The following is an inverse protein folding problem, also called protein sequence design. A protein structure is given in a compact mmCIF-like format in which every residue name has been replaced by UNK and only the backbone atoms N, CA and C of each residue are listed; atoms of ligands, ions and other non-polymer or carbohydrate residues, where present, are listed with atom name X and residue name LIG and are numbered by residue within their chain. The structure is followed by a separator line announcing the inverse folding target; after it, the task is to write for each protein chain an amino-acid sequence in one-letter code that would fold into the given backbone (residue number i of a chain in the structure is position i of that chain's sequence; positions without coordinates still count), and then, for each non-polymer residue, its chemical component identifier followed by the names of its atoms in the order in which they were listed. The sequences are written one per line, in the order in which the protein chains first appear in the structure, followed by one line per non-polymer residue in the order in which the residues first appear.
data_IF_763615420242
#
_entry.id   IF_763615420242
#
_cell.length_a   1.000
_cell.length_b   1.000
_cell.length_c   1.000
_cell.angle_alpha   90.00
_cell.angle_beta   90.00
_cell.angle_gamma   90.00
#
_symmetry.space_group_name_H-M   'P 1'
#
loop_
_entity.id
_entity.type
_entity.pdbx_description
1 polymer ?
#
# COMPACT_ATOMS: atom_id res chain seq x y z
N UNK A 1 13.73 9.25 25.46
CA UNK A 1 14.40 8.18 25.57
C UNK A 1 14.65 6.94 25.37
N UNK A 2 12.98 6.55 25.43
CA UNK A 2 13.07 5.23 25.01
C UNK A 2 12.88 4.76 23.36
N UNK A 3 13.16 5.85 22.78
CA UNK A 3 13.78 5.62 20.99
C UNK A 3 15.24 6.04 20.84
N UNK A 4 15.77 6.52 21.98
CA UNK A 4 17.56 6.20 21.86
C UNK A 4 17.95 5.00 22.47
N UNK A 5 17.03 4.29 23.32
CA UNK A 5 17.37 2.87 23.62
C UNK A 5 17.29 2.15 22.54
N UNK A 6 15.76 2.21 21.80
CA UNK A 6 15.40 1.30 21.07
C UNK A 6 16.42 1.60 19.30
N UNK A 7 17.05 2.87 19.25
CA UNK A 7 18.07 2.91 18.22
C UNK A 7 19.28 2.08 18.64
N UNK A 8 19.81 2.27 19.72
CA UNK A 8 20.81 1.93 19.86
C UNK A 8 21.01 0.30 20.09
N UNK A 9 19.90 -0.38 19.85
CA UNK A 9 19.23 -1.52 20.22
C UNK A 9 19.15 -2.16 18.93
N UNK A 10 18.55 -1.57 18.09
CA UNK A 10 18.28 -1.97 17.08
C UNK A 10 16.53 -2.44 16.96
N UNK A 11 15.75 -1.63 17.78
CA UNK A 11 14.64 -2.37 18.60
C UNK A 11 13.60 -1.52 17.71
N UNK A 12 12.72 -2.94 17.25
CA UNK A 12 11.22 -2.10 16.64
C UNK A 12 10.31 -0.97 17.84
N UNK A 13 9.73 0.14 17.05
CA UNK A 13 9.27 0.79 17.98
C UNK A 13 7.72 0.68 17.53
N UNK A 14 6.74 0.65 19.03
CA UNK A 14 5.51 0.67 18.98
C UNK A 14 4.58 1.45 19.61
N UNK A 15 4.16 2.59 18.69
CA UNK A 15 3.60 3.48 19.68
C UNK A 15 1.88 3.38 19.89
N UNK A 16 1.63 3.11 21.32
CA UNK A 16 0.12 2.92 21.68
C UNK A 16 -0.48 4.28 21.69
N UNK A 17 -1.33 5.33 20.50
CA UNK A 17 -1.04 6.29 20.44
C UNK A 17 -2.77 6.86 21.04
N UNK A 18 -2.83 7.52 22.16
CA UNK A 18 -4.04 8.27 22.69
C UNK A 18 -3.53 9.74 23.28
N UNK A 19 -3.06 10.65 22.12
CA UNK A 19 -2.57 12.25 22.26
C UNK A 19 -3.36 13.49 22.39
N UNK A 20 -4.12 13.65 23.15
CA UNK A 20 -5.19 15.52 23.19
C UNK A 20 -4.10 16.64 21.83
N UNK A 21 -3.09 16.27 21.87
CA UNK A 21 -1.97 17.42 21.41
C UNK A 21 -0.92 17.91 22.62
N UNK A 22 -0.86 18.98 22.35
CA UNK A 22 -0.22 19.75 23.69
C UNK A 22 -0.81 20.53 24.60
N UNK A 23 -0.03 20.47 25.99
CA UNK A 23 -0.73 21.65 26.85
C UNK A 23 -0.43 22.77 26.77
N UNK A 24 -1.93 23.36 26.11
CA UNK A 24 -1.42 24.70 25.72
C UNK A 24 -1.06 25.69 26.88
N UNK A 25 -1.40 25.78 28.66
CA UNK A 25 -0.62 26.80 29.36
C UNK A 25 1.16 26.14 29.43
N UNK A 26 1.10 25.03 28.60
CA UNK A 26 2.97 24.74 28.90
C UNK A 26 3.64 25.26 27.38
N UNK A 27 2.88 25.73 26.51
CA UNK A 27 2.64 25.71 25.46
C UNK A 27 4.67 26.29 25.13
N UNK A 28 4.84 27.12 25.24
CA UNK A 28 6.13 27.80 25.82
C UNK A 28 7.52 26.66 25.43
N UNK A 29 7.09 25.78 26.61
CA UNK A 29 8.46 24.20 26.56
C UNK A 29 8.72 23.65 25.34
N UNK A 30 7.39 23.73 24.63
CA UNK A 30 6.99 22.66 23.68
C UNK A 30 8.27 22.30 22.48
N UNK A 31 8.94 23.22 22.21
CA UNK A 31 9.70 23.54 20.85
C UNK A 31 10.55 24.20 21.18
N UNK A 32 10.63 25.08 22.46
CA UNK A 32 12.07 25.56 22.90
C UNK A 32 13.32 25.45 22.42
N UNK A 33 13.38 23.74 23.09
CA UNK A 33 14.52 22.75 23.27
C UNK A 33 14.52 21.84 22.00
N UNK A 34 16.19 21.41 22.16
CA UNK A 34 16.41 19.91 20.64
C UNK A 34 15.76 18.93 21.16
N UNK A 35 15.49 18.92 22.76
CA UNK A 35 15.21 17.59 23.47
C UNK A 35 13.50 17.40 23.52
N UNK A 36 12.52 18.86 23.45
CA UNK A 36 11.40 19.27 23.00
C UNK A 36 10.51 17.71 21.92
N UNK A 37 9.02 18.31 22.15
CA UNK A 37 8.35 17.42 21.68
C UNK A 37 8.44 16.83 20.24
N UNK A 38 9.31 18.12 19.17
CA UNK A 38 9.76 17.75 17.89
C UNK A 38 10.89 16.16 17.50
N UNK A 39 11.58 16.55 18.50
CA UNK A 39 12.26 15.27 19.34
C UNK A 39 11.88 13.86 18.80
N UNK A 40 11.19 13.53 18.67
CA UNK A 40 10.10 12.20 19.03
C UNK A 40 9.85 12.13 17.36
N UNK A 41 10.00 13.14 16.55
CA UNK A 41 9.38 12.74 15.14
C UNK A 41 10.53 12.73 14.26
N UNK A 42 11.81 13.38 14.81
CA UNK A 42 12.90 13.44 14.17
C UNK A 42 13.40 12.27 14.33
N UNK A 43 13.17 11.71 15.88
CA UNK A 43 13.76 10.31 16.08
C UNK A 43 13.24 9.19 15.50
N UNK A 44 12.08 9.49 15.39
CA UNK A 44 11.16 8.37 14.46
C UNK A 44 11.75 8.26 12.94
N UNK A 45 11.57 9.21 12.28
CA UNK A 45 12.01 9.19 10.96
C UNK A 45 13.27 8.49 10.72
N UNK A 46 14.32 9.05 11.66
CA UNK A 46 16.27 8.64 11.55
C UNK A 46 15.80 7.18 11.61
N UNK A 47 15.34 6.92 12.56
CA UNK A 47 15.25 4.72 12.75
C UNK A 47 14.32 4.52 11.81
N UNK A 48 13.47 5.21 11.44
CA UNK A 48 12.81 4.17 9.41
C UNK A 48 13.76 4.53 8.87
N UNK A 49 14.55 5.71 8.55
CA UNK A 49 15.40 5.15 7.75
C UNK A 49 16.91 4.45 7.88
N UNK A 50 16.54 3.84 8.99
CA UNK A 50 17.67 2.84 9.41
C UNK A 50 17.38 1.71 9.71
N UNK A 51 16.15 1.41 8.64
CA UNK A 51 15.05 0.03 8.83
C UNK A 51 14.99 -0.54 10.27
N UNK A 52 14.74 0.63 11.11
CA UNK A 52 14.16 0.17 12.65
C UNK A 52 13.10 0.44 11.98
N UNK A 53 12.13 -0.78 12.50
CA UNK A 53 10.44 -0.71 11.89
C UNK A 53 9.94 0.77 13.43
N UNK A 54 8.79 1.14 12.50
CA UNK A 54 7.90 2.03 13.68
C UNK A 54 6.70 1.77 13.61
N UNK A 55 6.05 1.16 14.16
CA UNK A 55 4.35 0.92 14.26
C UNK A 55 3.74 1.81 14.82
N UNK A 56 2.54 2.18 15.13
CA UNK A 56 1.79 3.08 15.78
C UNK A 56 -0.21 1.90 15.30
N UNK A 57 -0.81 2.24 16.45
CA UNK A 57 -1.62 1.63 16.78
C UNK A 57 -2.61 2.94 17.60
N UNK A 58 -3.16 3.41 16.78
CA UNK A 58 -4.19 4.54 17.46
C UNK A 58 -5.89 4.24 18.03
N UNK A 59 -5.39 4.48 19.11
CA UNK A 59 -6.49 3.49 20.48
C UNK A 59 -6.82 4.16 21.04
N UNK A 60 -6.97 6.04 20.40
CA UNK A 60 -8.13 6.96 21.04
C UNK A 60 -7.26 8.54 19.73
N UNK A 61 -7.64 9.79 20.46
CA UNK A 61 -7.47 10.94 19.66
C UNK A 61 -6.06 10.61 19.59
N UNK A 62 -5.61 11.31 18.13
CA UNK A 62 -4.46 11.73 17.49
C UNK A 62 -4.53 13.36 17.22
N UNK A 63 -4.85 14.37 17.90
CA UNK A 63 -4.34 15.51 17.68
C UNK A 63 -3.02 16.04 17.39
N UNK A 64 -3.38 17.69 16.73
CA UNK A 64 -2.31 18.33 16.14
C UNK A 64 -1.06 17.73 15.77
N UNK A 65 -0.04 18.00 16.31
CA UNK A 65 1.24 17.31 16.50
C UNK A 65 1.50 15.74 16.28
N UNK A 66 0.02 15.32 17.38
CA UNK A 66 -0.27 14.14 17.62
C UNK A 66 -0.32 13.00 16.53
N UNK A 67 -0.75 13.52 15.50
CA UNK A 67 -0.95 12.87 14.31
C UNK A 67 -0.28 12.54 13.58
N UNK A 68 1.34 13.09 13.62
CA UNK A 68 2.19 12.60 12.95
C UNK A 68 2.81 11.72 13.28
N UNK A 69 2.74 11.14 14.40
CA UNK A 69 3.05 9.46 15.02
C UNK A 69 2.74 8.76 14.25
N UNK A 70 1.15 8.30 13.92
CA UNK A 70 1.06 7.48 13.00
C UNK A 70 0.96 7.64 11.69
N UNK A 71 0.72 8.67 11.34
CA UNK A 71 0.78 9.56 9.63
C UNK A 71 2.84 9.23 8.89
N UNK A 72 3.43 9.25 10.04
CA UNK A 72 5.39 8.98 10.00
C UNK A 72 5.61 7.43 10.24
N UNK A 73 4.72 6.52 10.65
CA UNK A 73 4.90 5.17 10.81
C UNK A 73 5.24 4.35 9.71
N UNK A 74 6.12 3.56 9.55
CA UNK A 74 5.74 2.32 8.20
C UNK A 74 5.16 1.65 8.43
N UNK A 75 3.98 1.26 9.17
CA UNK A 75 2.27 1.00 9.22
C UNK A 75 1.56 1.83 10.63
N UNK A 76 0.54 1.92 10.22
CA UNK A 76 -0.35 2.38 11.11
C UNK A 76 -1.85 1.73 11.25
N UNK A 77 -2.40 1.34 12.45
CA UNK A 77 -3.52 0.83 13.30
C UNK A 77 -4.11 1.73 13.45
N UNK A 78 -5.61 1.69 13.16
CA UNK A 78 -6.48 2.57 13.83
C UNK A 78 -7.88 1.89 14.36
N UNK A 79 -8.00 1.74 15.61
CA UNK A 79 -9.12 1.62 16.15
C UNK A 79 -10.64 2.39 15.97
N UNK A 80 -11.50 0.88 14.97
CA UNK A 80 -12.55 1.82 14.83
C UNK A 80 -13.35 2.64 15.79
N UNK A 81 -14.05 3.98 15.60
CA UNK A 81 -15.11 4.31 16.05
C UNK A 81 -14.41 4.92 17.70
N UNK A 82 -12.91 4.20 18.14
CA UNK A 82 -12.50 5.13 19.23
C UNK A 82 -11.19 5.78 18.87
N UNK A 83 -10.33 5.62 17.64
CA UNK A 83 -9.15 6.44 16.98
C UNK A 83 -9.36 7.81 15.93
N UNK A 84 -8.85 8.26 16.15
CA UNK A 84 -9.25 9.58 15.67
C UNK A 84 -7.57 10.28 14.98
N UNK A 85 -7.88 10.80 13.81
CA UNK A 85 -6.40 11.88 13.20
C UNK A 85 -7.01 13.08 12.89
N UNK A 86 -6.28 13.65 13.71
CA UNK A 86 -6.55 15.40 12.77
C UNK A 86 -5.50 16.31 13.31
N UNK A 87 -4.80 17.24 12.72
CA UNK A 87 -4.65 18.26 12.56
C UNK A 87 -5.21 19.75 13.54
N UNK A 88 -6.90 19.31 13.27
CA UNK A 88 -7.30 20.45 14.01
C UNK A 88 -8.71 19.33 14.37
N UNK A 89 -8.67 19.42 15.37
CA UNK A 89 -10.09 18.56 16.08
C UNK A 89 -11.61 19.47 15.94
N UNK A 90 -12.73 19.04 16.14
CA UNK A 90 -13.67 19.67 15.63
C UNK A 90 -14.23 20.81 16.20
N UNK A 91 -13.56 21.42 17.12
CA UNK A 91 -14.15 23.02 17.56
C UNK A 91 -13.27 23.82 17.05
N UNK A 92 -12.08 23.75 16.98
CA UNK A 92 -10.94 24.43 16.02
C UNK A 92 -11.43 24.23 14.77
N UNK A 93 -12.16 23.53 13.97
CA UNK A 93 -12.55 23.41 12.59
C UNK A 93 -13.77 24.73 12.37
N UNK A 94 -14.68 24.28 13.51
CA UNK A 94 -15.69 25.29 13.51
C UNK A 94 -15.37 26.21 13.90
N UNK A 95 -13.95 26.79 14.21
CA UNK A 95 -13.90 28.08 14.73
C UNK A 95 -13.33 28.81 13.83
N UNK A 96 -12.40 27.75 12.88
CA UNK A 96 -11.70 28.73 11.59
C UNK A 96 -12.69 28.86 10.24
N UNK A 97 -13.53 27.65 9.99
CA UNK A 97 -13.80 27.47 9.19
C UNK A 97 -15.98 27.49 8.50
N UNK A 98 -16.19 27.65 10.09
CA UNK A 98 -17.70 27.23 10.16
C UNK A 98 -18.35 26.09 9.99
N UNK A 99 -17.49 25.37 9.65
CA UNK A 99 -17.98 23.71 9.73
C UNK A 99 -18.51 22.85 10.81
N UNK A 100 -19.45 22.59 10.96
CA UNK A 100 -20.10 21.43 12.13
C UNK A 100 -19.48 20.08 11.64
N UNK A 101 -18.97 19.07 12.37
CA UNK A 101 -18.01 17.72 11.51
C UNK A 101 -17.87 17.11 13.19
N UNK A 102 -18.47 15.86 12.67
CA UNK A 102 -18.02 14.66 14.05
C UNK A 102 -16.67 14.38 13.80
N UNK A 103 -15.95 14.11 15.31
CA UNK A 103 -14.63 13.76 15.24
C UNK A 103 -14.20 12.64 14.00
N UNK A 104 -15.58 11.65 14.34
CA UNK A 104 -15.68 10.56 13.52
C UNK A 104 -15.44 10.83 12.06
N UNK A 105 -16.47 11.73 11.50
CA UNK A 105 -16.32 12.15 10.12
C UNK A 105 -15.11 12.71 9.57
N UNK A 106 -14.61 13.72 10.50
CA UNK A 106 -13.34 14.54 10.25
C UNK A 106 -12.21 14.00 10.11
N UNK A 107 -11.71 12.15 10.99
CA UNK A 107 -10.80 12.01 11.09
C UNK A 107 -10.79 10.79 11.79
N UNK A 108 -11.84 9.60 11.57
CA UNK A 108 -12.26 8.59 12.22
C UNK A 108 -11.62 7.75 11.19
N UNK A 109 -11.34 6.51 12.35
CA UNK A 109 -11.00 4.98 11.42
C UNK A 109 -11.02 4.52 9.57
N UNK A 110 -12.74 4.74 9.47
CA UNK A 110 -12.89 4.35 8.21
C UNK A 110 -12.65 5.42 7.00
N UNK A 111 -12.96 6.86 7.62
CA UNK A 111 -11.65 7.80 6.63
C UNK A 111 -10.64 7.91 6.38
N UNK A 112 -9.80 6.95 7.31
CA UNK A 112 -8.20 6.93 7.35
C UNK A 112 -7.91 5.65 6.14
N UNK A 113 -8.72 4.52 6.87
CA UNK A 113 -8.50 3.53 5.97
C UNK A 113 -9.01 3.27 4.66
N UNK A 114 -9.99 3.71 4.43
CA UNK A 114 -10.91 4.02 3.30
C UNK A 114 -10.10 4.85 2.22
N UNK A 115 -9.81 6.27 2.52
CA UNK A 115 -10.18 7.66 1.85
C UNK A 115 -8.65 8.17 1.59
N UNK A 116 -8.16 8.61 2.90
CA UNK A 116 -7.12 9.25 2.81
C UNK A 116 -5.63 8.24 2.73
N UNK A 117 -6.05 7.23 3.19
CA UNK A 117 -4.57 6.02 2.99
C UNK A 117 -4.00 6.47 4.06
N UNK A 118 -4.07 7.22 5.43
CA UNK A 118 -3.18 7.53 6.40
C UNK A 118 -3.03 6.17 7.33
N UNK A 119 -4.05 5.35 7.38
CA UNK A 119 -3.75 4.68 8.13
C UNK A 119 -3.88 2.77 7.28
N UNK A 120 -2.95 1.97 7.44
CA UNK A 120 -2.58 0.85 7.09
C UNK A 120 -3.58 -0.18 7.39
N UNK A 121 -4.07 -0.52 8.64
CA UNK A 121 -5.13 -1.57 9.01
C UNK A 121 -6.58 -1.13 10.09
N UNK A 122 -7.50 -1.31 9.69
CA UNK A 122 -8.69 -0.88 10.44
C UNK A 122 -8.69 -2.34 11.46
N UNK A 123 -8.68 -1.78 12.87
CA UNK A 123 -9.29 -2.95 14.22
C UNK A 123 -10.22 -2.44 14.41
N UNK A 124 -11.39 -3.66 15.03
CA UNK A 124 -12.69 -3.78 15.44
C UNK A 124 -12.60 -3.09 17.16
N UNK A 125 -11.62 -3.26 17.54
CA UNK A 125 -11.38 -3.18 19.05
C UNK A 125 -9.62 -2.85 19.53
N UNK A 126 -9.54 -2.94 20.48
CA UNK A 126 -7.96 -2.39 21.00
C UNK A 126 -7.21 -4.43 20.85
N UNK A 127 -8.24 -5.15 21.17
CA UNK A 127 -8.04 -6.74 21.41
C UNK A 127 -7.53 -6.87 19.56
N UNK A 128 -8.18 -6.70 18.52
CA UNK A 128 -7.98 -6.83 17.23
C UNK A 128 -6.62 -6.04 16.51
N UNK A 129 -6.13 -4.61 16.99
CA UNK A 129 -5.20 -3.66 17.13
C UNK A 129 -3.94 -4.25 17.60
N UNK A 130 -3.88 -5.04 18.12
CA UNK A 130 -2.96 -5.58 19.32
C UNK A 130 -2.68 -7.11 18.09
N UNK A 131 -3.52 -8.16 18.28
CA UNK A 131 -3.58 -8.99 17.30
C UNK A 131 -2.83 -8.45 15.65
N UNK A 132 -3.30 -7.97 15.12
CA UNK A 132 -2.38 -7.44 13.96
C UNK A 132 -1.04 -6.85 13.97
N UNK A 133 -0.79 -6.03 15.21
CA UNK A 133 0.83 -5.85 15.59
C UNK A 133 1.15 -6.50 15.67
N UNK A 134 0.52 -7.96 16.19
CA UNK A 134 1.54 -9.08 16.30
C UNK A 134 1.60 -9.79 14.98
N UNK A 135 1.19 -9.98 14.13
CA UNK A 135 1.02 -10.15 12.75
C UNK A 135 1.95 -9.51 12.20
N UNK A 136 1.81 -7.88 12.46
CA UNK A 136 3.40 -7.16 11.31
C UNK A 136 4.29 -7.67 12.06
N UNK A 137 4.76 -7.64 13.25
CA UNK A 137 6.15 -7.72 13.94
C UNK A 137 6.27 -9.26 13.39
N UNK A 138 5.55 -10.26 13.36
CA UNK A 138 6.06 -11.75 12.77
C UNK A 138 6.60 -11.62 11.57
N UNK A 139 6.43 -9.99 10.71
CA UNK A 139 6.89 -9.92 9.49
C UNK A 139 8.27 -9.54 9.21
N UNK A 140 8.94 -9.52 10.25
CA UNK A 140 10.15 -8.83 10.73
C UNK A 140 11.24 -9.90 10.44
N UNK A 141 12.61 -9.65 10.08
CA UNK A 141 13.76 -10.83 9.97
C UNK A 141 14.00 -10.71 11.48
N UNK A 142 14.24 -12.26 11.96
CA UNK A 142 14.53 -12.38 13.82
C UNK A 142 16.06 -12.44 12.92
N UNK A 143 16.38 -11.86 14.22
CA UNK A 143 17.83 -11.62 14.84
C UNK A 143 18.79 -12.42 14.83
N UNK A 144 18.73 -13.91 14.09
CA UNK A 144 18.70 -15.27 14.38
C UNK A 144 20.79 -15.40 13.53
N UNK A 145 22.02 -15.51 14.24
CA UNK A 145 23.08 -15.46 14.10
C UNK A 145 23.80 -16.55 13.11
N UNK A 146 22.40 -17.70 12.97
CA UNK A 146 22.61 -18.90 12.06
C UNK A 146 21.76 -18.68 10.60
N UNK A 147 22.43 -18.25 9.88
CA UNK A 147 21.52 -18.47 8.68
C UNK A 147 19.80 -18.22 8.55
N UNK A 148 19.55 -17.41 7.10
CA UNK A 148 18.05 -17.56 6.92
C UNK A 148 17.60 -19.25 7.05
N UNK A 149 17.22 -19.54 8.81
CA UNK A 149 16.49 -20.91 8.59
C UNK A 149 14.82 -20.68 7.61
N UNK A 150 14.57 -21.09 6.95
CA UNK A 150 13.62 -21.47 5.29
C UNK A 150 12.58 -22.20 6.72
N UNK A 151 11.58 -21.89 6.97
CA UNK A 151 10.82 -22.13 7.68
C UNK A 151 9.93 -23.37 7.04
N UNK A 152 9.26 -24.62 7.28
CA UNK A 152 9.20 -25.22 6.83
C UNK A 152 7.96 -25.17 5.57
N UNK A 153 7.68 -25.79 4.69
CA UNK A 153 6.91 -25.18 3.76
C UNK A 153 5.15 -25.29 4.51
N UNK A 154 4.15 -25.14 4.22
CA UNK A 154 2.69 -25.74 4.45
C UNK A 154 2.09 -25.46 3.10
N UNK A 155 1.21 -26.69 2.78
CA UNK A 155 0.61 -26.59 1.25
C UNK A 155 -0.92 -25.91 1.52
N UNK A 156 -1.10 -25.29 0.32
CA UNK A 156 -1.86 -24.29 0.44
C UNK A 156 -3.27 -24.87 0.90
N UNK A 157 -4.43 -24.31 1.41
CA UNK A 157 -5.53 -24.94 1.77
C UNK A 157 -6.61 -25.26 0.37
N UNK A 158 -6.42 -24.79 -0.87
CA UNK A 158 -6.86 -24.94 -1.66
C UNK A 158 -6.22 -25.32 -2.90
N UNK A 159 -6.51 -26.42 -3.15
CA UNK A 159 -6.23 -27.32 -4.33
C UNK A 159 -5.63 -26.42 -5.93
N UNK A 160 -4.09 -26.41 -6.62
CA UNK A 160 -3.49 -25.86 -7.30
C UNK A 160 -4.18 -25.74 -8.20
N UNK A 161 -5.00 -26.96 -8.42
CA UNK A 161 -5.05 -27.23 -9.76
C UNK A 161 -6.59 -26.74 -10.28
N UNK A 162 -7.11 -26.09 -8.94
CA UNK A 162 -8.91 -25.45 -8.96
C UNK A 162 -8.42 -23.81 -9.67
N UNK A 163 -7.00 -23.51 -9.51
CA UNK A 163 -6.79 -22.13 -10.46
C UNK A 163 -7.43 -21.87 -12.08
N UNK A 164 -7.24 -23.68 -12.77
CA UNK A 164 -8.67 -23.35 -14.09
C UNK A 164 -9.59 -22.84 -13.70
N UNK A 165 -10.67 -23.00 -12.75
CA UNK A 165 -11.62 -22.62 -12.56
C UNK A 165 -12.45 -20.89 -11.66
N UNK A 166 -11.05 -20.81 -11.71
CA UNK A 166 -11.06 -19.13 -11.34
C UNK A 166 -10.41 -18.45 -12.14
N UNK A 167 -10.13 -18.67 -12.90
CA UNK A 167 -9.41 -17.96 -14.41
C UNK A 167 -10.36 -17.95 -15.84
N UNK A 168 -10.72 -17.00 -15.64
CA UNK A 168 -12.14 -17.00 -16.87
C UNK A 168 -11.35 -16.99 -18.04
N UNK A 169 -12.92 -17.19 -19.07
CA UNK A 169 -12.23 -17.61 -20.67
C UNK A 169 -11.87 -16.15 -20.94
N UNK A 170 -12.53 -15.44 -21.25
CA UNK A 170 -12.29 -13.66 -21.57
C UNK A 170 -11.60 -13.22 -20.46
N UNK A 171 -10.25 -12.25 -20.74
CA UNK A 171 -10.08 -11.14 -19.94
C UNK A 171 -10.55 -10.26 -19.74
N UNK A 172 -12.01 -10.03 -20.31
CA UNK A 172 -12.97 -8.36 -19.51
C UNK A 172 -14.00 -9.38 -18.46
N UNK A 173 -13.51 -10.64 -18.03
CA UNK A 173 -14.64 -10.96 -17.10
C UNK A 173 -13.88 -10.69 -15.79
N UNK A 174 -13.97 -9.94 -14.58
CA UNK A 174 -13.61 -9.66 -13.47
C UNK A 174 -13.08 -10.94 -12.78
N UNK A 175 -12.41 -11.34 -12.07
CA UNK A 175 -12.04 -11.76 -10.90
C UNK A 175 -11.33 -11.52 -10.00
N UNK A 176 -11.30 -11.97 -8.23
CA UNK A 176 -10.43 -11.61 -7.21
C UNK A 176 -8.95 -12.42 -7.17
N UNK A 177 -8.08 -11.81 -7.33
CA UNK A 177 -6.84 -12.42 -7.30
C UNK A 177 -6.66 -12.86 -6.65
N UNK A 178 -7.55 -12.35 -5.08
CA UNK A 178 -6.57 -13.16 -3.81
C UNK A 178 -7.53 -14.95 -4.07
N UNK A 179 -8.12 -14.85 -5.00
CA UNK A 179 -8.39 -16.43 -4.97
C UNK A 179 -7.41 -17.02 -5.43
N UNK A 180 -6.40 -16.26 -6.52
CA UNK A 180 -5.07 -17.05 -6.91
C UNK A 180 -4.04 -16.88 -5.93
N UNK A 181 -3.66 -15.93 -5.16
CA UNK A 181 -2.90 -15.51 -3.66
C UNK A 181 -3.32 -17.13 -2.75
N UNK A 182 -4.62 -17.31 -2.54
CA UNK A 182 -4.98 -18.34 -1.83
C UNK A 182 -4.38 -19.88 -2.01
N UNK A 183 -4.38 -19.45 -3.27
CA UNK A 183 -4.08 -21.16 -3.75
C UNK A 183 -2.21 -21.76 -3.85
N UNK A 184 -1.32 -20.16 -4.23
CA UNK A 184 -0.15 -20.19 -4.30
C UNK A 184 0.87 -19.83 -2.76
N UNK A 185 0.16 -19.31 -2.12
CA UNK A 185 0.83 -19.26 -0.86
C UNK A 185 0.66 -20.12 0.51
N UNK A 186 1.79 -20.38 1.35
CA UNK A 186 1.99 -21.53 2.24
C UNK A 186 0.86 -21.34 3.21
N UNK A 187 -0.61 -22.25 3.77
CA UNK A 187 -1.34 -22.49 4.08
C UNK A 187 -2.50 -21.63 4.03
N UNK A 188 -2.08 -21.02 2.43
CA UNK A 188 -2.95 -19.83 2.07
C UNK A 188 -3.50 -18.55 3.42
N UNK A 189 -2.27 -18.36 3.65
CA UNK A 189 -2.18 -17.50 4.95
C UNK A 189 -1.75 -16.01 3.98
N UNK A 190 -2.38 -14.75 4.04
CA UNK A 190 -1.73 -13.34 3.58
C UNK A 190 -2.11 -12.32 4.35
N UNK A 191 -1.32 -11.94 4.56
CA UNK A 191 -1.18 -10.41 5.64
C UNK A 191 -1.72 -9.33 5.27
N UNK A 192 -2.74 -8.92 4.31
CA UNK A 192 -2.97 -7.75 3.42
C UNK A 192 -2.55 -6.83 3.83
N UNK A 193 -1.58 -5.85 3.33
CA UNK A 193 -1.57 -4.35 3.38
C UNK A 193 -2.43 -3.90 2.75
N UNK A 194 -3.21 -1.99 3.36
CA UNK A 194 -4.17 -1.14 3.04
C UNK A 194 -4.98 -1.98 2.34
N UNK A 195 -5.54 -3.09 3.09
CA UNK A 195 -6.97 -3.81 2.81
C UNK A 195 -8.32 -2.85 2.11
N UNK A 196 -8.27 -1.93 2.70
CA UNK A 196 -9.20 -1.34 1.89
C UNK A 196 -9.66 0.33 1.52
N UNK A 197 -8.26 0.54 1.15
CA UNK A 197 -7.66 1.89 0.95
C UNK A 197 -7.14 1.44 -0.98
N UNK A 198 -7.32 2.02 -1.82
CA UNK A 198 -6.96 1.11 -3.45
C UNK A 198 -7.08 -0.22 -3.26
N UNK A 199 -8.09 -0.62 -3.77
CA UNK A 199 -8.57 -2.10 -3.72
C UNK A 199 -8.69 -2.73 -4.88
N UNK A 200 -8.35 -1.84 -5.87
CA UNK A 200 -8.21 -2.04 -7.38
C UNK A 200 -6.17 -2.75 -7.37
N UNK A 201 -5.51 -2.95 -6.65
CA UNK A 201 -4.17 -3.21 -5.95
C UNK A 201 -4.26 -3.69 -4.48
N UNK A 202 -4.12 -5.46 -4.90
CA UNK A 202 -3.67 -5.85 -3.81
C UNK A 202 -2.20 -6.10 -2.99
N UNK A 203 -2.10 -5.76 -2.28
CA UNK A 203 -0.34 -5.99 -1.49
C UNK A 203 -0.68 -6.60 -0.18
N UNK A 204 0.47 -7.51 0.17
CA UNK A 204 0.83 -7.64 1.47
C UNK A 204 1.33 -8.83 1.36
N UNK A 205 1.82 -9.62 2.77
CA UNK A 205 2.44 -10.53 2.98
C UNK A 205 2.10 -11.80 3.31
N UNK A 206 3.25 -13.02 2.44
CA UNK A 206 2.79 -14.44 1.97
C UNK A 206 4.28 -15.25 2.92
N UNK A 207 4.29 -16.31 2.64
CA UNK A 207 5.35 -17.40 2.68
C UNK A 207 5.02 -18.12 1.25
N UNK A 208 6.05 -18.59 0.97
CA UNK A 208 5.51 -19.31 -0.77
C UNK A 208 6.99 -20.16 -0.10
N UNK A 209 6.50 -22.03 -0.07
CA UNK A 209 7.58 -22.85 0.00
C UNK A 209 8.91 -22.71 1.10
N UNK A 210 8.04 -21.70 1.92
CA UNK A 210 8.59 -21.06 3.25
C UNK A 210 9.32 -20.12 2.98
N UNK A 211 9.69 -19.36 2.14
CA UNK A 211 10.48 -18.22 1.74
C UNK A 211 9.04 -17.11 2.05
N UNK A 212 9.69 -15.91 2.99
CA UNK A 212 8.96 -14.54 3.18
C UNK A 212 8.77 -13.81 1.83
N UNK A 213 7.63 -13.46 1.43
CA UNK A 213 7.51 -12.74 -0.04
C UNK A 213 6.15 -11.39 0.10
N UNK A 214 7.02 -10.50 -0.45
CA UNK A 214 5.47 -9.21 -0.71
C UNK A 214 4.86 -9.60 -1.84
N UNK A 215 3.85 -9.66 -1.94
CA UNK A 215 2.54 -9.90 -3.35
C UNK A 215 2.35 -8.47 -3.22
N UNK A 216 2.34 -7.97 -4.64
CA UNK A 216 1.86 -6.92 -5.35
C UNK A 216 0.77 -7.48 -6.45
N UNK A 217 -0.43 -7.86 -6.40
CA UNK A 217 -1.15 -8.48 -7.38
C UNK A 217 -2.47 -7.26 -7.97
N UNK A 218 -2.66 -7.22 -9.22
CA UNK A 218 -3.77 -6.23 -9.82
C UNK A 218 -4.89 -6.78 -9.10
N UNK A 219 -6.02 -6.40 -9.13
CA UNK A 219 -7.30 -6.70 -8.87
C UNK A 219 -8.43 -5.42 -9.64
N UNK A 220 -7.76 -5.13 -10.69
CA UNK A 220 -8.52 -4.04 -11.31
C UNK A 220 -7.51 -3.13 -12.49
N UNK A 221 -8.11 -1.69 -12.99
CA UNK A 221 -7.76 -0.42 -13.56
C UNK A 221 -6.53 0.11 -12.19
N UNK A 222 -5.35 0.58 -12.60
CA UNK A 222 -4.48 1.10 -11.23
C UNK A 222 -5.14 2.94 -11.36
N UNK A 223 -5.60 3.47 -10.33
CA UNK A 223 -5.71 4.82 -9.65
C UNK A 223 -4.88 4.64 -8.62
N UNK A 224 -4.56 6.65 -8.52
CA UNK A 224 -3.46 7.26 -7.86
C UNK A 224 -3.61 6.47 -6.36
N UNK A 225 -4.46 6.13 -5.78
CA UNK A 225 -4.59 5.04 -3.94
C UNK A 225 -4.06 4.20 -4.31
N UNK A 226 -4.48 3.00 -5.50
CA UNK A 226 -3.39 2.03 -5.74
C UNK A 226 -2.09 1.92 -6.41
N UNK A 227 -1.60 3.35 -6.61
CA UNK A 227 -0.64 3.62 -7.09
C UNK A 227 0.61 4.11 -5.79
N UNK A 228 -0.09 4.99 -4.83
CA UNK A 228 0.68 5.30 -3.68
C UNK A 228 0.39 4.19 -2.32
N UNK A 229 -0.40 3.22 -2.66
CA UNK A 229 -0.77 1.99 -1.80
C UNK A 229 0.67 1.18 -2.38
N UNK A 230 0.39 0.97 -3.45
CA UNK A 230 1.74 -0.06 -4.27
C UNK A 230 2.92 0.46 -3.93
N UNK A 231 3.67 2.02 -3.96
CA UNK A 231 4.74 2.17 -3.65
C UNK A 231 4.97 1.86 -2.60
N UNK A 232 4.35 2.46 -1.26
CA UNK A 232 4.76 2.25 -0.07
C UNK A 232 4.85 0.71 0.16
N UNK A 233 4.01 -0.17 -0.06
CA UNK A 233 4.30 -1.46 0.17
C UNK A 233 5.74 -1.90 -0.52
N UNK A 234 5.96 -1.66 -1.73
CA UNK A 234 7.25 -1.39 -2.42
C UNK A 234 8.19 -1.39 -1.66
N UNK A 235 8.00 -0.27 -1.01
CA UNK A 235 9.14 0.40 0.26
C UNK A 235 9.36 0.00 1.19
N UNK A 236 8.26 -0.50 1.98
CA UNK A 236 8.18 -1.47 3.16
C UNK A 236 9.26 -2.85 2.74
N UNK A 237 8.56 -3.55 1.95
CA UNK A 237 9.77 -4.95 1.57
C UNK A 237 10.72 -4.31 1.00
N UNK A 238 11.01 -3.30 0.66
CA UNK A 238 12.58 -3.13 0.74
C UNK A 238 13.66 -2.57 1.55
N UNK A 239 12.89 -1.98 2.79
CA UNK A 239 13.17 -1.70 4.31
C UNK A 239 12.84 -3.50 4.97
N UNK A 240 12.40 -3.62 4.71
CA UNK A 240 12.55 -5.35 5.35
C UNK A 240 13.45 -6.23 4.49
N UNK A 241 14.07 -6.28 3.29
CA UNK A 241 14.39 -7.34 2.77
C UNK A 241 13.71 -8.25 2.43
N UNK A 242 12.48 -7.90 1.80
CA UNK A 242 11.50 -9.01 1.46
C UNK A 242 11.38 -9.15 0.20
N UNK A 243 11.74 -10.36 -0.60
CA UNK A 243 11.35 -10.26 -2.19
C UNK A 243 9.77 -10.08 -2.39
N UNK A 244 10.17 -9.56 -4.06
CA UNK A 244 8.31 -9.03 -4.27
C UNK A 244 8.09 -10.39 -5.17
N UNK A 245 7.11 -10.42 -5.60
CA UNK A 245 5.91 -11.11 -5.99
C UNK A 245 5.07 -10.09 -6.91
N UNK A 246 5.40 -10.15 -7.99
CA UNK A 246 3.95 -9.19 -9.14
C UNK A 246 2.79 -10.15 -9.89
N UNK A 247 1.99 -10.19 -9.48
CA UNK A 247 0.62 -11.22 -10.30
C UNK A 247 0.04 -9.75 -11.07
N UNK A 248 0.51 -10.02 -12.69
CA UNK A 248 0.51 -8.81 -13.39
C UNK A 248 -0.87 -9.19 -14.22
N UNK A 249 -1.67 -8.56 -13.80
CA UNK A 249 -3.27 -8.13 -14.45
C UNK A 249 -3.40 -7.08 -15.14
N UNK A 250 -3.20 -6.47 -15.62
CA UNK A 250 -3.62 -4.71 -15.61
C UNK A 250 -3.71 -4.13 -17.35
N UNK A 251 -4.85 -3.58 -17.21
CA UNK A 251 -5.69 -3.35 -18.24
C UNK A 251 -4.97 -1.27 -18.35
N UNK A 252 -4.13 -0.98 -17.62
CA UNK A 252 -3.71 0.34 -17.75
C UNK A 252 -4.31 1.51 -16.18
N UNK A 253 -3.53 2.26 -16.03
CA UNK A 253 -3.88 3.71 -15.26
C UNK A 253 -5.49 4.01 -15.59
N UNK A 254 -5.99 4.28 -14.87
CA UNK A 254 -7.04 4.94 -14.80
C UNK A 254 -7.20 6.63 -16.33
N UNK A 255 -8.03 6.80 -16.98
CA UNK A 255 -7.96 7.90 -17.72
C UNK A 255 -9.34 8.81 -17.53
N UNK A 256 -8.74 9.82 -18.13
CA UNK A 256 -9.93 11.25 -17.97
C UNK A 256 -9.78 12.24 -17.01
N UNK A 257 -10.50 13.41 -17.34
CA UNK A 257 -10.08 14.85 -16.86
C UNK A 257 -9.84 14.68 -15.22
N UNK A 258 -10.69 14.30 -14.24
CA UNK A 258 -11.24 13.82 -13.37
C UNK A 258 -9.89 13.92 -12.72
N UNK A 259 -8.87 12.56 -13.28
CA UNK A 259 -8.01 11.64 -12.69
C UNK A 259 -6.61 12.49 -12.74
N UNK A 260 -6.58 12.92 -14.29
CA UNK A 260 -5.75 13.90 -14.43
C UNK A 260 -5.22 14.91 -13.69
N UNK A 261 -6.39 15.83 -13.29
CA UNK A 261 -6.71 16.67 -12.34
C UNK A 261 -5.90 16.56 -10.85
N UNK A 262 -6.83 15.49 -10.34
CA UNK A 262 -6.12 14.14 -9.62
C UNK A 262 -4.89 13.88 -9.51
N UNK A 263 -3.94 14.63 -10.66
CA UNK A 263 -2.56 13.69 -10.29
C UNK A 263 -2.19 12.39 -10.53
N UNK A 264 -2.54 11.77 -10.86
CA UNK A 264 -2.37 10.34 -11.34
C UNK A 264 -1.42 10.02 -11.59
N UNK A 265 -0.93 11.20 -12.80
CA UNK A 265 0.67 10.77 -13.08
C UNK A 265 1.44 10.86 -12.51
N UNK A 266 1.39 11.51 -11.28
CA UNK A 266 2.33 11.80 -10.24
C UNK A 266 2.44 10.68 -9.76
N UNK A 267 1.16 9.70 -9.43
CA UNK A 267 1.46 9.11 -8.16
C UNK A 267 1.36 7.86 -8.88
N UNK A 268 1.38 7.40 -10.18
CA UNK A 268 1.93 6.66 -10.79
C UNK A 268 3.53 6.79 -10.70
N UNK A 269 3.68 7.54 -11.30
CA UNK A 269 5.22 7.74 -11.36
C UNK A 269 6.23 7.15 -9.97
N UNK A 270 5.28 7.73 -8.79
CA UNK A 270 5.87 7.35 -7.33
C UNK A 270 5.90 5.74 -7.19
N UNK A 271 4.93 4.70 -8.25
CA UNK A 271 4.70 3.30 -8.08
C UNK A 271 5.68 2.62 -8.44
N UNK A 272 6.08 3.79 -10.09
CA UNK A 272 6.68 3.07 -11.30
C UNK A 272 8.55 3.16 -10.32
N UNK A 273 8.74 4.61 -9.96
CA UNK A 273 10.01 4.85 -9.14
C UNK A 273 10.37 3.76 -8.14
N UNK A 274 9.72 3.39 -7.07
CA UNK A 274 9.36 2.41 -6.15
C UNK A 274 9.70 0.96 -6.82
N UNK A 275 9.29 0.58 -7.98
CA UNK A 275 9.44 -0.76 -8.77
C UNK A 275 10.81 -0.69 -9.35
N UNK A 276 11.40 0.60 -9.13
CA UNK A 276 12.51 0.61 -10.18
C UNK A 276 13.67 0.77 -9.15
N UNK A 277 13.71 1.11 -8.08
CA UNK A 277 14.70 1.50 -7.21
C UNK A 277 14.75 0.45 -6.06
N UNK A 278 13.62 -0.11 -5.61
CA UNK A 278 13.78 -1.41 -4.78
C UNK A 278 14.95 -2.24 -4.95
N UNK A 279 15.77 -2.36 -4.23
CA UNK A 279 16.73 -3.25 -3.86
C UNK A 279 16.56 -4.41 -2.91
N UNK A 280 15.18 -5.17 -3.81
CA UNK A 280 15.59 -6.74 -3.29
C UNK A 280 15.10 -7.57 -4.71
N UNK A 281 15.34 -8.75 -4.97
CA UNK A 281 14.77 -9.58 -5.63
C UNK A 281 13.32 -9.68 -5.91
N UNK A 282 12.81 -9.37 -7.16
CA UNK A 282 11.88 -9.40 -7.91
C UNK A 282 11.40 -10.29 -8.99
N UNK A 283 10.38 -11.20 -8.95
CA UNK A 283 9.65 -12.13 -9.56
C UNK A 283 8.44 -11.43 -10.26
N UNK A 284 8.20 -11.37 -11.71
CA UNK A 284 6.83 -11.72 -12.06
C UNK A 284 6.16 -12.39 -12.88
N UNK A 285 4.44 -13.03 -12.28
CA UNK A 285 3.66 -13.77 -13.42
C UNK A 285 2.89 -12.78 -13.49
N UNK A 286 2.70 -12.89 -15.41
CA UNK A 286 1.87 -12.58 -16.37
C UNK A 286 0.57 -13.60 -16.05
N UNK A 287 -0.20 -13.13 -15.67
CA UNK A 287 -1.47 -14.05 -15.00
C UNK A 287 -2.50 -13.58 -16.06
N UNK A 288 -3.06 -12.46 -17.12
CA UNK A 288 -3.36 -12.05 -17.58
C UNK A 288 -2.96 -11.06 -18.62
N UNK A 289 -3.86 -9.82 -18.75
CA UNK A 289 -3.71 -8.77 -19.62
C UNK A 289 -2.03 -7.85 -18.87
N UNK A 290 -1.12 -7.20 -19.78
CA UNK A 290 -0.29 -6.51 -19.46
C UNK A 290 0.11 -5.41 -20.58
N UNK A 291 -0.75 -4.35 -20.15
CA UNK A 291 -1.45 -3.10 -21.15
C UNK A 291 -0.63 -1.96 -20.74
N UNK A 292 0.52 -1.08 -21.58
CA UNK A 292 0.26 0.08 -21.42
C UNK A 292 1.53 0.63 -20.54
N UNK A 293 1.21 1.21 -20.04
CA UNK A 293 1.80 2.14 -18.63
C UNK A 293 2.35 1.40 -17.09
N UNK A 294 0.36 0.45 -17.28
CA UNK A 294 0.53 -0.31 -16.35
C UNK A 294 1.28 -1.64 -16.12
N UNK A 295 2.13 -2.12 -17.38
CA UNK A 295 3.11 -2.80 -17.46
C UNK A 295 4.46 -2.40 -16.37
N UNK A 296 4.83 -0.89 -16.29
CA UNK A 296 6.30 -0.52 -15.69
C UNK A 296 5.78 -0.76 -14.21
N UNK A 297 4.57 -0.23 -13.75
CA UNK A 297 3.97 -0.22 -12.19
C UNK A 297 4.13 -1.53 -11.76
N UNK A 298 3.84 -2.93 -12.46
CA UNK A 298 3.66 -3.81 -12.51
C UNK A 298 4.78 -4.90 -12.63
N UNK A 299 6.06 -4.01 -12.37
CA UNK A 299 7.70 -4.68 -12.42
C UNK A 299 7.52 -5.47 -14.46
N UNK A 300 7.24 -4.97 -15.31
CA UNK A 300 7.32 -6.11 -16.34
C UNK A 300 8.50 -5.88 -16.83
N UNK A 301 9.64 -6.53 -18.16
CA UNK A 301 10.50 -6.67 -18.58
C UNK A 301 11.40 -5.81 -18.50
N UNK A 302 11.15 -4.87 -18.87
CA UNK A 302 12.18 -3.42 -18.52
C UNK A 302 12.44 -3.05 -17.32
N UNK A 303 11.85 -3.56 -15.83
CA UNK A 303 12.24 -3.82 -14.93
C UNK A 303 12.87 -4.21 -14.37
N UNK A 304 13.75 -5.10 -14.61
CA UNK A 304 14.68 -6.04 -14.64
C UNK A 304 14.32 -6.93 -13.25
N UNK A 305 12.78 -7.87 -13.70
CA UNK A 305 12.50 -9.25 -12.65
C UNK A 305 13.83 -9.60 -12.87
N UNK A 306 13.80 -10.77 -11.55
CA UNK A 306 14.89 -11.49 -11.71
C UNK A 306 14.38 -13.16 -13.05
N UNK A 307 13.24 -13.04 -12.81
CA UNK A 307 12.64 -14.14 -13.78
C UNK A 307 11.02 -13.11 -13.72
N UNK A 308 10.65 -13.58 -15.13
CA UNK A 308 9.33 -13.77 -15.73
C UNK A 308 8.98 -14.27 -16.27
N UNK A 309 7.43 -14.59 -15.58
CA UNK A 309 7.04 -15.96 -16.31
C UNK A 309 5.67 -15.23 -16.76
N UNK A 310 4.90 -16.05 -17.97
CA UNK A 310 3.46 -15.25 -18.38
C UNK A 310 2.33 -16.72 -18.66
N UNK A 311 1.18 -16.72 -18.11
CA UNK A 311 0.29 -17.81 -18.33
C UNK A 311 0.09 -17.91 -20.04
N UNK A 312 -0.32 -18.95 -20.37
CA UNK A 312 -1.27 -19.32 -21.45
C UNK A 312 -1.96 -18.27 -21.97
N UNK A 313 -2.89 -17.99 -21.26
CA UNK A 313 -3.80 -16.60 -21.64
C UNK A 313 -3.73 -15.79 -21.54
N UNK A 314 -2.09 -14.98 -21.08
CA UNK A 314 -1.68 -13.61 -21.03
C UNK A 314 -1.58 -13.12 -22.56
N UNK A 315 -1.53 -11.65 -22.27
CA UNK A 315 -1.53 -10.61 -23.26
C UNK A 315 -0.86 -9.50 -22.83
N UNK A 316 0.00 -8.98 -24.02
CA UNK A 316 1.43 -8.33 -24.10
C UNK A 316 1.01 -6.50 -24.83
N UNK A 317 0.35 -5.78 -24.69
CA UNK A 317 0.43 -4.95 -25.64
C UNK A 317 0.35 -3.26 -25.03
N UNK A 318 0.45 -2.07 -26.25
CA UNK A 318 0.41 -1.01 -25.68
C UNK A 318 -1.34 -1.07 -24.60
N UNK A 319 -2.68 -1.48 -25.31
CA UNK A 319 -4.07 -1.83 -25.49
C UNK A 319 -4.55 -2.98 -25.63
N UNK A 320 -5.59 -3.15 -24.73
CA UNK A 320 -6.21 -4.54 -25.34
C UNK A 320 -7.13 -4.43 -26.61
N UNK A 321 -6.85 -5.44 -27.43
CA UNK A 321 -6.90 -5.39 -29.24
C UNK A 321 -8.67 -5.00 -29.30
N UNK A 322 -9.46 -5.13 -28.69
CA UNK A 322 -10.79 -4.67 -29.10
C UNK A 322 -10.21 -2.82 -28.64
N UNK A 323 -9.85 -2.37 -27.79
CA UNK A 323 -9.77 -1.32 -27.36
C UNK A 323 -8.71 -0.37 -28.61
N UNK A 324 -7.73 -1.22 -28.80
CA UNK A 324 -6.92 -0.58 -29.95
C UNK A 324 -7.81 -0.08 -31.58
N UNK A 325 -8.73 -1.55 -31.61
CA UNK A 325 -9.84 -1.13 -32.94
C UNK A 325 -10.10 -0.26 -32.99
N UNK A 326 -11.19 0.22 -31.69
CA UNK A 326 -11.78 1.14 -31.56
C UNK A 326 -11.08 2.72 -31.67
N UNK A 327 -9.95 2.57 -30.84
CA UNK A 327 -9.25 3.83 -31.19
C UNK A 327 -8.98 3.87 -32.43
N UNK A 328 -8.14 3.26 -33.05
CA UNK A 328 -7.91 3.39 -34.67
C UNK A 328 -9.20 3.60 -35.01
N UNK A 329 -10.75 3.40 -35.56
CA UNK A 329 -11.27 3.61 -36.26
C UNK A 329 -12.00 5.20 -35.66
N UNK A 330 -12.03 5.87 -34.59
CA UNK A 330 -12.11 6.79 -33.89
C UNK A 330 -11.10 7.96 -34.95
N UNK A 331 -9.74 7.57 -34.48
CA UNK A 331 -8.73 8.63 -35.48
C UNK A 331 -8.49 8.66 -36.92
N UNK A 332 -9.55 7.66 -37.67
CA UNK A 332 -9.82 7.31 -38.96
C UNK A 332 -10.98 8.17 -39.04
N UNK A 333 -11.78 7.83 -38.47
CA UNK A 333 -13.12 8.91 -38.77
C UNK A 333 -12.82 10.03 -38.56
N UNK A 334 -11.95 11.09 -37.78
CA UNK A 334 -11.71 12.20 -37.64
C UNK A 334 -10.98 12.70 -38.75
N UNK A 335 -9.73 11.95 -39.33
CA UNK A 335 -9.16 12.57 -40.16
C UNK A 335 -9.86 12.39 -41.49
N UNK A 336 -10.88 11.32 -41.64
CA UNK A 336 -11.40 11.61 -42.82
C UNK A 336 -12.45 12.91 -42.88
N UNK A 337 -12.97 13.35 -41.30
CA UNK A 337 -13.87 14.69 -41.06
C UNK A 337 -13.26 15.93 -41.68
N UNK A 338 -11.73 15.71 -40.84
CA UNK A 338 -11.13 16.77 -41.48
C UNK A 338 -10.45 17.04 -42.82
N UNK A 339 -10.52 16.13 -43.60
CA UNK A 339 -10.13 16.17 -44.89
C UNK A 339 -11.39 16.53 -46.06
N UNK A 340 -12.61 16.16 -45.51
CA UNK A 340 -14.17 16.84 -45.62
C UNK A 340 -14.29 18.46 -45.96
N UNK A 341 -13.54 19.00 -44.75
CA UNK A 341 -13.65 20.12 -44.58
C UNK A 341 -13.16 20.93 -44.72
N UNK A 342 -11.75 20.28 -45.50
CA UNK A 342 -10.50 21.01 -46.82
C UNK A 342 -10.60 21.47 -48.31
N UNK A 343 -12.30 20.83 -48.35
CA UNK A 343 -12.66 21.58 -50.05
C UNK A 343 -14.14 22.27 -49.68
#
# INVERSE_FOLDING_TARGET
RAQDVALENHLPCIYLVDSGGANLPNQSEMFADKEGFGRTFYNQSNMSALGIPQIAIVMGSCTAGGAYVPAMSDEAIIVKNQGTIFLGGPPLVKAATGEVVSAEDLGGGELHSKKSGVTDHLAENDKHALKIARDIVSTFKKKDNKGNSLELPEEPKYDLKSIYGVIPKSLSIPYDVREIIARIVDGSKFLEFKKLYGPTLVTGFAKIMGFKVGIVANNGILFSESSQKGAHFIELCGQRKIPLVFLQNISGFMVGKKYEEGGIAKDGAKLVTAVSTVNVPKFTVIIGGSFGAGNYGMCGRAFSPRFMWAWPNSRISVMGGEQAANVLATVKKDVNARRKIKW
#
